data_IF_394119779973
#
_entry.id   IF_394119779973
#
_cell.length_a   1.000
_cell.length_b   1.000
_cell.length_c   1.000
_cell.angle_alpha   90.00
_cell.angle_beta   90.00
_cell.angle_gamma   90.00
#
_symmetry.space_group_name_H-M   'P 1'
#
loop_
_entity.id
_entity.type
_entity.pdbx_description
1 polymer ?
#
# COMPACT_ATOMS: atom_id res chain seq x y z
N UNK A 1 27.71 4.37 27.88
CA UNK A 1 27.10 4.72 27.24
C UNK A 1 25.54 3.22 26.72
N UNK A 2 24.97 3.75 27.45
CA UNK A 2 23.37 2.62 26.88
C UNK A 2 22.77 2.45 25.64
N UNK A 3 23.04 1.56 24.90
CA UNK A 3 22.47 1.23 23.37
C UNK A 3 20.70 1.95 23.31
N UNK A 4 20.60 2.43 22.33
CA UNK A 4 19.41 2.80 22.00
C UNK A 4 17.96 1.48 22.13
N UNK A 5 18.36 0.13 21.93
CA UNK A 5 17.45 -0.98 21.99
C UNK A 5 17.39 -0.62 23.91
N UNK A 6 18.78 -1.12 24.06
CA UNK A 6 18.30 -0.98 25.48
C UNK A 6 17.59 0.19 26.28
N UNK A 7 17.71 1.20 25.89
CA UNK A 7 16.81 2.08 26.36
C UNK A 7 15.31 2.64 26.16
N UNK A 8 14.96 1.56 24.82
CA UNK A 8 13.75 0.99 24.66
C UNK A 8 12.82 0.22 25.66
N UNK A 9 13.77 -1.00 25.68
CA UNK A 9 13.33 -2.25 26.59
C UNK A 9 13.33 -1.37 28.19
N UNK A 10 14.52 -0.48 28.70
CA UNK A 10 14.09 -0.32 30.35
C UNK A 10 13.42 0.79 30.44
N UNK A 11 12.57 1.36 29.41
CA UNK A 11 11.51 2.02 29.62
C UNK A 11 10.72 1.33 29.90
N UNK A 12 10.12 0.38 29.50
CA UNK A 12 8.67 -0.24 29.62
C UNK A 12 8.20 -0.48 30.88
N UNK A 13 8.85 -0.36 31.94
CA UNK A 13 8.37 -0.41 33.47
C UNK A 13 7.57 0.59 34.00
N UNK A 14 8.26 1.73 33.00
CA UNK A 14 7.17 3.01 33.52
C UNK A 14 6.17 3.40 32.67
N UNK A 15 5.75 2.48 31.55
CA UNK A 15 4.74 2.79 30.64
C UNK A 15 3.76 1.89 30.75
N UNK A 16 4.25 0.37 31.28
CA UNK A 16 3.33 -1.00 31.95
C UNK A 16 3.99 -1.83 32.40
N UNK A 17 3.71 -1.23 33.89
CA UNK A 17 4.30 -1.88 35.00
C UNK A 17 4.69 -3.52 34.71
N UNK A 18 3.36 -3.83 34.60
CA UNK A 18 3.46 -5.60 33.86
C UNK A 18 4.37 -6.00 32.82
N UNK A 19 5.60 -4.97 32.26
CA UNK A 19 6.55 -5.55 31.27
C UNK A 19 7.62 -5.08 32.37
N UNK A 20 7.66 -4.32 33.53
CA UNK A 20 8.71 -4.43 34.21
C UNK A 20 10.19 -5.77 33.85
N UNK A 21 11.06 -5.14 33.48
CA UNK A 21 12.34 -6.16 32.77
C UNK A 21 13.53 -5.62 33.99
N UNK A 22 14.30 -6.73 34.17
CA UNK A 22 15.62 -6.52 35.20
C UNK A 22 16.66 -5.97 33.98
N UNK A 23 17.98 -5.38 34.51
CA UNK A 23 18.91 -5.37 33.72
C UNK A 23 19.06 -6.35 32.84
N UNK A 24 19.72 -7.55 33.28
CA UNK A 24 19.65 -8.62 32.81
C UNK A 24 18.76 -8.69 31.47
N UNK A 25 17.52 -9.36 31.89
CA UNK A 25 16.68 -8.99 30.69
C UNK A 25 17.08 -8.06 29.81
N UNK A 26 16.75 -6.82 29.97
CA UNK A 26 17.22 -5.63 29.24
C UNK A 26 18.66 -5.71 28.02
N UNK A 27 19.68 -6.54 29.10
CA UNK A 27 20.55 -6.64 28.11
C UNK A 27 20.40 -8.00 26.92
N UNK A 28 19.73 -8.76 27.48
CA UNK A 28 19.21 -10.09 26.67
C UNK A 28 18.43 -9.69 25.30
N UNK A 29 17.30 -9.19 25.87
CA UNK A 29 16.98 -8.36 24.59
C UNK A 29 17.22 -7.58 23.37
N UNK A 30 17.98 -6.49 23.92
CA UNK A 30 18.36 -5.75 23.29
C UNK A 30 18.68 -6.38 21.98
N UNK A 31 19.62 -7.03 21.16
CA UNK A 31 19.57 -7.83 20.15
C UNK A 31 18.67 -7.97 19.31
N UNK A 32 17.31 -8.03 19.82
CA UNK A 32 16.24 -8.46 19.10
C UNK A 32 15.31 -7.07 19.13
N UNK A 33 15.82 -6.12 19.48
CA UNK A 33 15.36 -4.87 19.28
C UNK A 33 16.08 -3.98 18.32
N UNK A 34 17.28 -4.56 18.15
CA UNK A 34 18.33 -3.75 17.05
C UNK A 34 17.70 -3.33 15.69
N UNK A 35 17.17 -5.31 15.58
CA UNK A 35 16.61 -5.15 13.96
C UNK A 35 15.25 -4.58 13.41
N UNK A 36 14.73 -3.96 14.63
CA UNK A 36 13.21 -3.42 14.37
C UNK A 36 13.95 -1.83 14.38
N UNK A 37 14.62 -1.01 14.93
CA UNK A 37 15.62 -0.29 15.18
C UNK A 37 16.09 0.00 13.39
N UNK A 38 17.05 -0.68 13.05
CA UNK A 38 17.12 -1.03 11.65
C UNK A 38 16.32 -0.61 10.42
N UNK A 39 15.35 -1.67 10.62
CA UNK A 39 14.17 -0.99 9.67
C UNK A 39 13.38 -0.04 9.92
N UNK A 40 14.02 1.05 10.67
CA UNK A 40 13.51 2.68 10.68
C UNK A 40 12.18 2.81 11.55
N UNK A 41 11.76 1.91 12.48
CA UNK A 41 10.62 1.66 13.49
C UNK A 41 11.34 2.57 14.61
N UNK A 42 10.25 3.52 15.18
CA UNK A 42 10.57 4.36 16.16
C UNK A 42 10.51 4.01 17.37
N UNK A 43 11.42 4.38 18.27
CA UNK A 43 11.23 3.75 19.38
C UNK A 43 9.75 3.50 20.61
N UNK A 44 9.29 4.86 20.03
CA UNK A 44 7.47 4.85 20.75
C UNK A 44 6.99 3.72 19.70
N UNK A 45 7.44 3.68 18.71
CA UNK A 45 5.96 2.60 18.15
C UNK A 45 6.22 1.28 18.51
N UNK A 46 7.68 0.83 18.68
CA UNK A 46 8.33 -0.81 19.33
C UNK A 46 7.78 -0.40 20.73
N UNK A 47 7.66 0.67 21.68
CA UNK A 47 6.94 0.13 22.77
C UNK A 47 5.64 0.22 22.86
N UNK A 48 4.84 0.65 21.77
CA UNK A 48 3.34 0.85 21.84
C UNK A 48 2.94 -0.93 21.42
N UNK A 49 3.88 -1.16 20.33
CA UNK A 49 3.78 -2.58 19.84
C UNK A 49 3.75 -3.79 21.03
N UNK A 50 4.86 -3.48 21.72
CA UNK A 50 5.45 -4.29 22.92
C UNK A 50 3.82 -4.15 24.49
N UNK A 51 3.19 -3.07 24.18
CA UNK A 51 2.20 -2.63 25.46
C UNK A 51 1.19 -2.85 24.84
N UNK A 52 0.68 -3.46 23.65
CA UNK A 52 -0.87 -3.38 23.16
C UNK A 52 -1.17 -4.27 23.48
N UNK A 53 -2.69 -4.41 24.08
CA UNK A 53 -3.32 -5.94 24.40
C UNK A 53 -2.55 -6.70 25.13
N UNK A 54 -2.08 -6.17 26.37
CA UNK A 54 -0.95 -7.34 27.29
C UNK A 54 -2.59 -8.02 27.93
N UNK A 55 -2.48 -9.44 27.79
CA UNK A 55 -3.04 -9.87 28.87
C UNK A 55 -2.62 -9.54 30.78
N UNK A 56 -4.14 -9.95 31.15
CA UNK A 56 -4.19 -9.45 32.87
C UNK A 56 -4.55 -11.04 33.42
N UNK A 57 -3.27 -11.54 34.29
CA UNK A 57 -1.81 -11.12 34.06
C UNK A 57 -0.83 -11.37 33.36
N UNK A 58 0.45 -10.55 33.04
CA UNK A 58 1.62 -11.01 33.07
C UNK A 58 2.39 -11.59 34.02
N UNK A 59 2.38 -13.07 33.49
CA UNK A 59 3.48 -13.70 34.32
C UNK A 59 4.81 -13.66 34.15
N UNK A 60 5.10 -14.07 32.75
CA UNK A 60 6.26 -14.11 32.07
C UNK A 60 6.93 -13.12 31.30
N UNK A 61 7.06 -11.81 31.81
CA UNK A 61 7.40 -10.16 30.62
C UNK A 61 8.06 -10.62 30.00
N UNK A 62 9.22 -11.24 30.62
CA UNK A 62 10.71 -11.02 29.65
C UNK A 62 10.17 -12.13 28.19
N UNK A 63 9.61 -13.04 28.53
CA UNK A 63 9.22 -14.11 27.33
C UNK A 63 8.20 -13.74 26.84
N UNK A 64 7.32 -12.96 27.01
CA UNK A 64 6.29 -12.03 26.54
C UNK A 64 6.47 -11.27 25.12
N UNK A 65 7.98 -10.29 25.63
CA UNK A 65 8.40 -9.32 25.22
C UNK A 65 9.39 -10.08 23.95
N UNK A 66 9.73 -11.15 24.59
CA UNK A 66 10.69 -11.61 23.18
C UNK A 66 9.83 -12.17 21.69
N UNK A 67 9.14 -13.27 22.33
CA UNK A 67 8.20 -13.96 21.52
C UNK A 67 7.15 -12.47 20.65
N UNK A 68 6.63 -11.30 20.92
CA UNK A 68 6.47 -10.05 20.59
C UNK A 68 7.85 -9.40 19.98
N UNK A 69 8.22 -9.76 20.05
CA UNK A 69 9.65 -8.93 19.32
C UNK A 69 9.82 -9.64 18.39
N UNK A 70 9.81 -10.94 18.14
CA UNK A 70 9.92 -12.10 17.42
C UNK A 70 8.89 -12.07 16.08
N UNK A 71 7.59 -12.39 16.37
CA UNK A 71 6.32 -12.58 15.90
C UNK A 71 5.77 -11.67 15.09
N UNK A 72 5.81 -10.40 15.33
CA UNK A 72 5.64 -8.97 15.45
C UNK A 72 6.76 -8.16 14.44
N UNK A 73 7.71 -8.43 14.30
CA UNK A 73 9.05 -7.68 13.69
C UNK A 73 8.55 -7.64 12.25
N UNK A 74 7.63 -6.40 11.52
CA UNK A 74 7.51 -6.41 10.48
C UNK A 74 8.63 -6.94 9.10
N UNK A 75 8.22 -7.77 8.38
CA UNK A 75 8.95 -8.06 6.92
C UNK A 75 10.01 -7.30 6.59
N UNK A 76 11.13 -7.15 5.97
CA UNK A 76 12.45 -6.02 5.81
C UNK A 76 10.97 -5.76 4.24
N UNK A 77 10.84 -4.35 4.75
CA UNK A 77 10.21 -3.83 2.98
C UNK A 77 11.22 -3.94 2.47
N UNK A 78 11.35 -5.44 1.25
CA UNK A 78 12.15 -5.44 -0.27
C UNK A 78 12.73 -3.89 -0.49
N UNK A 79 13.25 -3.33 -0.36
CA UNK A 79 14.11 -2.22 -1.22
C UNK A 79 14.61 -2.44 -2.67
N UNK A 80 14.31 -3.73 -2.83
CA UNK A 80 14.14 -4.33 -3.94
C UNK A 80 13.14 -3.64 -4.78
N UNK A 81 13.33 -2.50 -5.14
CA UNK A 81 12.21 -1.65 -6.19
C UNK A 81 12.61 -0.32 -6.93
N UNK A 82 14.08 -0.40 -6.95
CA UNK A 82 14.39 0.50 -8.13
C UNK A 82 14.73 -0.37 -9.29
N UNK A 83 14.71 -1.88 -9.14
CA UNK A 83 15.22 -2.27 -10.62
C UNK A 83 14.81 -3.60 -10.89
N UNK A 84 13.28 -4.08 -10.38
CA UNK A 84 13.40 -5.63 -10.59
C UNK A 84 11.48 -6.18 -10.59
N UNK A 85 11.73 -6.20 -11.91
CA UNK A 85 10.41 -6.99 -12.23
C UNK A 85 8.92 -7.40 -10.98
N UNK A 86 8.55 -6.55 -9.97
CA UNK A 86 7.42 -6.85 -9.28
C UNK A 86 6.22 -7.65 -9.45
N UNK A 87 6.38 -8.92 -9.04
CA UNK A 87 5.41 -9.94 -8.98
C UNK A 87 3.93 -8.53 -8.86
N UNK A 88 3.46 -8.96 -9.97
CA UNK A 88 2.42 -8.20 -10.24
C UNK A 88 1.30 -8.20 -8.76
N UNK A 89 1.09 -7.05 -7.92
CA UNK A 89 0.17 -7.03 -7.44
C UNK A 89 -1.25 -7.11 -8.36
N UNK A 90 -2.23 -7.54 -7.07
CA UNK A 90 -3.11 -8.21 -7.93
C UNK A 90 -4.26 -6.72 -8.43
N UNK A 91 -4.49 -6.67 -9.56
CA UNK A 91 -4.97 -5.49 -10.01
C UNK A 91 -6.10 -4.90 -8.97
N UNK A 92 -6.31 -3.51 -8.66
CA UNK A 92 -7.48 -3.33 -7.74
C UNK A 92 -8.90 -3.39 -8.36
N UNK A 93 -10.13 -4.45 -8.16
CA UNK A 93 -11.06 -4.14 -8.91
C UNK A 93 -11.87 -3.64 -7.94
N UNK A 94 -13.06 -3.29 -9.29
CA UNK A 94 -14.56 -2.19 -8.51
C UNK A 94 -15.30 -3.02 -8.75
N UNK A 95 -16.38 -2.67 -8.85
CA UNK A 95 -18.01 -3.28 -8.92
C UNK A 95 -18.85 -2.29 -9.35
N UNK A 96 -19.55 -2.91 -10.22
CA UNK A 96 -20.99 -2.25 -10.26
C UNK A 96 -21.56 -1.72 -9.71
N UNK A 97 -22.58 -0.25 -9.59
CA UNK A 97 -23.00 -0.28 -8.76
C UNK A 97 -24.33 -0.77 -8.93
N UNK A 98 -25.19 -1.21 -9.88
CA UNK A 98 -26.10 -1.50 -10.35
C UNK A 98 -26.06 -3.18 -9.85
N UNK A 99 -25.60 -4.00 -10.86
CA UNK A 99 -25.41 -5.14 -11.31
C UNK A 99 -24.20 -5.74 -10.18
N UNK A 100 -23.10 -5.22 -9.43
CA UNK A 100 -22.33 -6.12 -8.63
C UNK A 100 -21.23 -6.81 -9.42
N UNK A 101 -21.36 -6.37 -10.94
CA UNK A 101 -20.25 -7.03 -11.70
C UNK A 101 -18.80 -6.87 -11.12
N UNK A 102 -18.35 -7.65 -10.73
CA UNK A 102 -16.83 -6.82 -10.69
C UNK A 102 -15.69 -7.16 -12.23
N UNK A 103 -14.86 -6.02 -11.84
CA UNK A 103 -14.29 -5.90 -12.92
C UNK A 103 -13.00 -4.69 -12.96
N UNK A 104 -12.14 -4.20 -13.90
CA UNK A 104 -11.05 -3.07 -13.44
C UNK A 104 -11.93 -2.20 -13.26
N UNK A 105 -11.01 -1.11 -12.74
CA UNK A 105 -11.23 0.57 -12.39
C UNK A 105 -11.74 0.81 -13.63
N UNK A 106 -10.94 0.73 -15.19
CA UNK A 106 -11.36 1.50 -16.39
C UNK A 106 -12.80 0.89 -17.19
N UNK A 107 -13.58 -0.25 -16.68
CA UNK A 107 -14.39 -1.13 -16.99
C UNK A 107 -15.59 -0.61 -16.65
N UNK A 108 -15.75 0.63 -15.64
CA UNK A 108 -16.30 1.75 -15.08
C UNK A 108 -16.74 3.05 -15.55
N UNK A 109 -17.50 3.59 -15.95
CA UNK A 109 -17.43 5.30 -16.15
C UNK A 109 -19.02 5.74 -15.61
N UNK A 110 -18.59 6.32 -14.58
CA UNK A 110 -19.55 6.93 -13.55
C UNK A 110 -20.07 5.31 -12.15
N UNK A 111 -19.41 4.89 -12.54
CA UNK A 111 -19.43 3.65 -11.31
C UNK A 111 -20.17 2.53 -12.23
N UNK A 112 -20.85 2.59 -13.26
CA UNK A 112 -21.43 1.52 -13.91
C UNK A 112 -20.74 0.68 -15.15
N UNK A 113 -20.79 -0.55 -15.13
CA UNK A 113 -20.67 -1.52 -16.53
C UNK A 113 -21.28 -0.86 -17.94
N UNK A 114 -20.20 -1.58 -18.72
CA UNK A 114 -21.03 -1.37 -20.22
C UNK A 114 -22.51 -2.19 -20.29
N UNK A 115 -22.80 -3.05 -19.94
CA UNK A 115 -23.88 -3.69 -20.00
C UNK A 115 -25.15 -2.80 -19.30
N UNK A 116 -24.98 -2.45 -17.92
CA UNK A 116 -25.53 -1.38 -17.00
C UNK A 116 -25.70 -0.21 -17.23
N UNK A 117 -24.99 0.47 -18.65
CA UNK A 117 -24.74 1.78 -19.28
C UNK A 117 -26.09 1.47 -20.20
N UNK A 118 -26.97 3.05 -19.77
CA UNK A 118 -28.10 3.08 -21.39
C UNK A 118 -27.34 3.57 -22.81
N UNK A 119 -27.84 2.81 -23.22
CA UNK A 119 -27.46 2.94 -24.82
C UNK A 119 -27.84 3.96 -25.58
N UNK A 120 -26.23 4.67 -24.96
CA UNK A 120 -26.29 5.99 -25.87
C UNK A 120 -26.23 6.27 -27.23
N UNK A 121 -27.11 6.04 -28.15
CA UNK A 121 -26.58 5.62 -29.28
C UNK A 121 -25.40 6.91 -30.00
N UNK A 122 -24.67 6.36 -30.52
CA UNK A 122 -23.44 7.31 -31.38
C UNK A 122 -23.96 8.26 -31.79
N UNK A 123 -23.31 9.42 -31.68
CA UNK A 123 -24.12 10.85 -32.43
C UNK A 123 -23.78 10.52 -33.81
N UNK A 124 -25.10 10.33 -34.61
CA UNK A 124 -25.20 10.54 -36.08
C UNK A 124 -24.07 11.66 -36.52
N UNK A 125 -23.16 11.17 -36.76
CA UNK A 125 -22.06 12.21 -37.91
C UNK A 125 -22.97 12.35 -39.37
N UNK A 126 -23.17 13.67 -39.40
CA UNK A 126 -24.07 13.82 -40.54
C UNK A 126 -22.98 15.01 -40.64
N UNK A 127 -22.23 14.34 -41.71
CA UNK A 127 -21.02 14.87 -42.64
C UNK A 127 -21.81 16.33 -43.52
N UNK A 128 -20.80 17.33 -42.71
CA UNK A 128 -20.95 18.78 -43.30
C UNK A 128 -20.81 19.12 -45.10
N UNK A 129 -20.11 18.04 -45.39
CA UNK A 129 -19.85 18.44 -46.90
C UNK A 129 -20.47 17.03 -47.62
N UNK A 130 -20.56 17.58 -48.85
CA UNK A 130 -20.77 16.26 -49.71
C UNK A 130 -19.72 15.58 -50.22
N UNK A 131 -19.89 14.44 -50.92
CA UNK A 131 -18.72 13.76 -51.47
C UNK A 131 -18.10 14.62 -52.53
N UNK A 132 -18.97 15.01 -53.01
CA UNK A 132 -18.28 15.68 -54.32
C UNK A 132 -17.59 17.54 -53.64
N UNK A 133 -17.91 17.87 -52.69
CA UNK A 133 -16.71 18.80 -52.40
C UNK A 133 -15.76 18.10 -51.48
N UNK A 134 -15.80 17.01 -51.19
CA UNK A 134 -14.79 16.79 -50.57
C UNK A 134 -13.45 15.93 -52.03
N UNK A 135 -13.75 16.25 -52.53
CA UNK A 135 -13.35 15.83 -54.03
C UNK A 135 -12.87 16.82 -54.57
N UNK A 136 -13.05 17.96 -54.78
CA UNK A 136 -13.30 19.24 -55.41
C UNK A 136 -12.03 19.79 -53.95
N UNK A 137 -12.14 19.60 -53.37
CA UNK A 137 -11.30 20.40 -51.78
C UNK A 137 -9.50 19.02 -52.39
N UNK A 138 -9.83 17.86 -52.25
CA UNK A 138 -8.62 16.75 -51.98
C UNK A 138 -7.96 17.01 -53.71
N UNK A 139 -8.41 17.28 -54.68
CA UNK A 139 -7.99 17.86 -56.28
C UNK A 139 -7.41 18.99 -56.00
N UNK A 140 -7.35 20.00 -55.16
CA UNK A 140 -7.22 21.60 -55.14
C UNK A 140 -5.93 21.32 -53.97
N UNK A 141 -5.64 20.07 -53.54
CA UNK A 141 -4.97 20.41 -52.66
C UNK A 141 -3.35 19.72 -53.11
N UNK A 142 -4.22 18.22 -54.19
CA UNK A 142 -2.98 17.70 -54.66
C UNK A 142 -2.23 18.76 -55.71
N UNK A 143 -2.84 19.36 -56.10
CA UNK A 143 -2.59 20.55 -57.62
C UNK A 143 -1.35 21.71 -56.45
N UNK A 144 -1.83 21.99 -55.78
CA UNK A 144 -1.14 23.14 -54.75
C UNK A 144 0.13 22.40 -54.31
N UNK A 145 0.43 20.92 -54.02
CA UNK A 145 1.20 20.40 -53.59
C UNK A 145 2.50 20.01 -54.80
N UNK A 146 2.10 19.93 -55.98
CA UNK A 146 2.41 20.19 -57.04
C UNK A 146 3.86 21.09 -57.45
N UNK A 147 3.55 22.27 -57.46
CA UNK A 147 4.77 23.38 -57.23
C UNK A 147 5.48 23.58 -56.70
#
# INVERSE_FOLDING_TARGET
MYSSAYGVLASLGRTAPALALSKGDCTALAPLVTPWLARGISPDRIRLTLTTGLPTPVHHPAAFVRKRLESKLPAQASTAGAEGPAAPASPPRAECYECGAPGPPTAFTEGRCRACRPYTAAPVHTPTLTPAEVHAHAARIREESRL
#
